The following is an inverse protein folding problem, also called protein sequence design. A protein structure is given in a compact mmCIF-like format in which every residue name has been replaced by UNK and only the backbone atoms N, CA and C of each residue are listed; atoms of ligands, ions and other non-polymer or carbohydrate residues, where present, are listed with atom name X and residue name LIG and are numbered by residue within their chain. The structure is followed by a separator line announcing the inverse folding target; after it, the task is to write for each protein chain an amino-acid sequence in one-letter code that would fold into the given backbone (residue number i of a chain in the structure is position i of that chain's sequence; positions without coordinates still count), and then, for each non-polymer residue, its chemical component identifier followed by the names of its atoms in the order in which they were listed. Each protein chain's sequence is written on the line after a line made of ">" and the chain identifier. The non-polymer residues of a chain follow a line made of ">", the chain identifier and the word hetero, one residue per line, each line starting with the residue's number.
data_IF_825529872620
#
_entry.id   IF_825529872620
#
_cell.length_a   1.000
_cell.length_b   1.000
_cell.length_c   1.000
_cell.angle_alpha   90.00
_cell.angle_beta   90.00
_cell.angle_gamma   90.00
#
_symmetry.space_group_name_H-M   'P 1'
#
loop_
_entity.id
_entity.type
_entity.pdbx_description
1 polymer ?
#
# COMPACT_ATOMS: atom_id res chain seq x y z
N UNK A 1 13.88 -26.39 -5.22
CA UNK A 1 12.95 -24.87 -4.58
C UNK A 1 12.88 -24.33 -5.27
N UNK A 2 11.35 -23.77 -5.50
CA UNK A 2 11.03 -23.45 -6.49
C UNK A 2 11.36 -21.74 -6.45
N UNK A 3 11.82 -21.26 -7.04
CA UNK A 3 12.45 -19.46 -6.42
C UNK A 3 11.38 -18.63 -6.37
N UNK A 4 11.08 -17.73 -5.69
CA UNK A 4 9.75 -17.05 -6.15
C UNK A 4 10.10 -15.83 -6.24
N UNK A 5 10.46 -15.96 -7.39
CA UNK A 5 11.21 -14.56 -8.55
C UNK A 5 9.54 -14.12 -8.53
N UNK A 6 9.30 -13.65 -7.50
CA UNK A 6 8.11 -12.03 -7.49
C UNK A 6 9.09 -11.04 -7.92
N UNK A 7 9.06 -10.25 -8.92
CA UNK A 7 10.19 -9.11 -8.89
C UNK A 7 9.93 -8.54 -7.84
N UNK A 8 10.75 -8.44 -6.26
CA UNK A 8 10.80 -7.48 -5.41
C UNK A 8 10.09 -5.99 -5.90
N UNK A 9 9.22 -5.49 -5.62
CA UNK A 9 8.44 -4.32 -5.65
C UNK A 9 9.10 -3.18 -4.84
N UNK A 10 9.46 -1.84 -5.48
CA UNK A 10 10.60 -0.89 -4.67
C UNK A 10 10.08 -0.78 -3.67
N UNK A 11 10.54 -0.60 -2.56
CA UNK A 11 9.61 -0.11 -1.08
C UNK A 11 8.86 1.16 -1.65
N UNK A 12 9.25 2.03 -2.51
CA UNK A 12 8.14 3.26 -2.69
C UNK A 12 6.60 2.88 -3.62
N UNK A 13 7.01 1.53 -4.40
CA UNK A 13 5.90 1.14 -4.98
C UNK A 13 4.84 0.32 -3.71
N UNK A 14 5.60 -0.37 -2.80
CA UNK A 14 4.62 -1.00 -1.70
C UNK A 14 3.63 -0.07 -1.32
N UNK A 15 4.39 1.52 -0.81
CA UNK A 15 4.13 2.88 -0.10
C UNK A 15 2.92 3.37 -0.79
N UNK A 16 3.57 3.73 -1.92
CA UNK A 16 2.21 3.92 -3.20
C UNK A 16 1.14 3.14 -2.94
N UNK A 17 1.27 1.83 -3.22
CA UNK A 17 -0.43 1.32 -3.18
C UNK A 17 -0.89 1.02 -2.10
N UNK A 18 -0.32 0.87 -0.68
CA UNK A 18 -0.83 0.75 0.29
C UNK A 18 -1.65 1.93 1.07
N UNK A 19 -0.72 2.74 0.36
CA UNK A 19 -1.81 4.39 0.81
C UNK A 19 -2.70 4.30 -0.08
N UNK A 20 -2.90 3.77 -1.13
CA UNK A 20 -3.91 3.86 -1.94
C UNK A 20 -5.42 2.92 -1.75
N UNK A 21 -4.52 1.93 -1.44
CA UNK A 21 -5.25 1.19 -0.67
C UNK A 21 -6.33 1.54 0.51
N UNK A 22 -5.47 2.06 1.40
CA UNK A 22 -6.10 2.29 3.01
C UNK A 22 -6.79 3.78 2.76
N UNK A 23 -6.85 4.58 1.56
CA UNK A 23 -7.52 5.53 0.82
C UNK A 23 -8.51 5.12 0.83
N UNK A 24 -8.56 3.75 -0.46
CA UNK A 24 -10.22 3.43 -1.03
C UNK A 24 -10.58 2.64 0.48
N UNK A 25 -10.12 2.10 1.26
CA UNK A 25 -10.75 1.41 2.59
C UNK A 25 -11.71 2.71 3.30
N UNK A 26 -10.87 4.14 3.26
CA UNK A 26 -11.85 5.18 3.76
C UNK A 26 -13.17 5.74 3.41
N UNK A 27 -13.06 5.05 1.98
CA UNK A 27 -14.33 5.70 1.25
C UNK A 27 -15.80 5.12 1.58
N UNK A 28 -14.99 3.14 1.99
CA UNK A 28 -16.39 2.44 2.63
C UNK A 28 -16.76 2.44 3.60
N UNK A 29 -18.08 2.71 4.08
CA UNK A 29 -18.78 2.32 5.26
C UNK A 29 -18.18 1.64 6.44
N UNK A 30 -18.07 0.50 5.74
CA UNK A 30 -17.12 -0.59 6.90
C UNK A 30 -15.44 -0.21 7.15
N UNK A 31 -14.93 0.76 6.61
CA UNK A 31 -13.28 1.18 6.49
C UNK A 31 -12.26 -0.12 6.09
N UNK A 32 -13.45 -1.00 4.99
CA UNK A 32 -12.99 -2.24 4.42
C UNK A 32 -12.24 -2.03 3.04
N UNK A 33 -11.43 -2.71 2.22
CA UNK A 33 -11.28 -2.72 0.86
C UNK A 33 -12.01 -3.70 0.19
N UNK A 34 -12.74 -3.15 -0.42
CA UNK A 34 -13.89 -4.71 -1.12
C UNK A 34 -12.59 -5.16 -2.26
N UNK A 35 -12.74 -6.31 -2.45
CA UNK A 35 -11.98 -7.03 -3.68
C UNK A 35 -12.10 -6.33 -4.46
N UNK A 36 -13.19 -5.66 -5.13
CA UNK A 36 -12.96 -4.64 -6.36
C UNK A 36 -12.43 -4.44 -6.19
N UNK A 37 -12.41 -2.76 -5.28
CA UNK A 37 -11.63 -1.43 -5.07
C UNK A 37 -9.88 -2.21 -4.72
N UNK A 38 -9.36 -3.24 -3.78
CA UNK A 38 -8.23 -3.66 -3.84
C UNK A 38 -7.54 -4.04 -5.71
N UNK A 39 -8.21 -4.78 -6.58
CA UNK A 39 -7.86 -5.00 -7.82
C UNK A 39 -7.70 -4.26 -8.54
N UNK A 40 -8.56 -2.86 -8.62
CA UNK A 40 -8.33 -1.70 -9.33
C UNK A 40 -7.06 -1.09 -8.75
N UNK A 41 -7.03 -1.11 -7.38
CA UNK A 41 -5.66 -0.53 -6.88
C UNK A 41 -4.81 -1.15 -7.19
N UNK A 42 -4.38 -2.22 -7.07
CA UNK A 42 -3.36 -3.38 -8.04
C UNK A 42 -3.04 -2.95 -9.16
N UNK A 43 -4.16 -2.99 -10.08
CA UNK A 43 -3.83 -2.81 -11.22
C UNK A 43 -3.12 -1.64 -11.85
N UNK A 44 -3.95 -0.43 -11.05
CA UNK A 44 -3.16 0.76 -11.72
C UNK A 44 -1.80 0.96 -11.07
N UNK A 45 -1.21 0.33 -10.15
CA UNK A 45 0.16 -0.02 -9.79
C UNK A 45 0.87 -0.73 -10.88
N UNK A 46 0.46 -1.77 -11.08
CA UNK A 46 1.01 -2.61 -11.88
C UNK A 46 1.63 -4.00 -11.18
N UNK A 47 1.03 -3.75 -9.87
CA UNK A 47 1.73 -4.82 -9.00
C UNK A 47 0.62 -5.71 -8.42
N UNK A 48 0.69 -7.25 -8.30
CA UNK A 48 0.03 -8.32 -7.96
C UNK A 48 -0.34 -8.52 -6.68
N UNK A 49 -1.34 -9.07 -5.96
CA UNK A 49 -1.45 -9.49 -4.30
C UNK A 49 -0.17 -10.09 -3.62
N UNK A 50 0.74 -11.11 -4.76
CA UNK A 50 1.62 -11.61 -4.37
C UNK A 50 2.91 -11.41 -4.25
N UNK A 51 3.32 -9.62 -5.20
CA UNK A 51 4.39 -8.96 -4.70
C UNK A 51 4.38 -7.77 -3.33
N UNK A 52 3.18 -7.76 -2.96
CA UNK A 52 2.85 -7.22 -1.67
C UNK A 52 2.87 -8.10 -0.64
N UNK A 53 2.85 -9.36 -0.47
CA UNK A 53 3.12 -10.47 0.68
C UNK A 53 4.11 -11.01 0.59
N UNK A 54 5.31 -11.26 -0.76
CA UNK A 54 6.43 -11.20 -1.00
C UNK A 54 7.74 -10.10 -0.06
N UNK A 55 6.82 -8.89 -0.31
CA UNK A 55 7.43 -7.51 0.16
C UNK A 55 7.56 -7.70 1.82
N UNK A 56 6.36 -8.19 2.20
CA UNK A 56 6.05 -8.05 3.70
C UNK A 56 6.84 -9.88 4.28
N UNK A 57 6.64 -10.73 3.58
CA UNK A 57 7.65 -11.65 3.90
C UNK A 57 9.35 -11.04 3.60
N UNK A 58 9.80 -10.64 3.19
CA UNK A 58 11.25 -10.48 3.07
C UNK A 58 11.71 -9.44 3.99
N UNK A 59 11.10 -8.18 4.10
CA UNK A 59 11.36 -6.72 5.14
C UNK A 59 10.77 -7.53 6.07
N UNK A 60 9.34 -7.86 6.44
CA UNK A 60 8.74 -8.00 7.63
C UNK A 60 9.63 -8.86 8.80
N UNK A 61 10.87 -8.87 8.68
CA UNK A 61 11.73 -9.06 10.44
C UNK A 61 12.53 -8.09 10.53
N UNK A 62 12.53 -7.08 9.71
CA UNK A 62 13.39 -5.65 9.74
C UNK A 62 12.27 -4.78 9.93
N UNK A 63 12.19 -4.90 11.25
CA UNK A 63 11.58 -3.97 11.98
C UNK A 63 11.61 -2.23 12.25
N UNK A 64 13.07 -2.02 11.87
CA UNK A 64 13.27 -0.63 11.76
C UNK A 64 13.29 -0.21 10.30
N UNK A 65 13.38 -0.90 9.29
CA UNK A 65 12.93 -0.70 7.95
C UNK A 65 11.55 -0.30 7.94
N UNK A 66 10.99 -1.44 8.92
CA UNK A 66 9.28 -1.54 8.44
C UNK A 66 8.64 -0.35 9.16
N UNK A 67 9.35 -0.25 9.90
CA UNK A 67 8.45 1.22 10.85
C UNK A 67 9.03 2.37 9.98
N UNK A 68 10.05 2.58 9.41
CA UNK A 68 10.26 3.56 8.53
C UNK A 68 9.26 3.63 7.30
N UNK A 69 9.13 2.51 6.65
CA UNK A 69 7.65 1.94 5.96
C UNK A 69 6.06 2.86 6.18
N UNK A 70 6.22 2.43 7.74
CA UNK A 70 4.81 2.62 8.31
C UNK A 70 4.93 4.05 8.92
N UNK A 71 5.60 4.71 9.25
CA UNK A 71 5.69 6.34 9.23
C UNK A 71 5.49 7.00 8.21
N UNK A 72 5.86 6.26 6.95
CA UNK A 72 5.84 7.24 5.69
C UNK A 72 4.12 6.98 4.89
N UNK A 73 3.67 5.66 5.06
CA UNK A 73 2.85 5.81 4.79
C UNK A 73 1.96 6.19 5.90
N UNK A 74 1.70 6.95 6.82
CA UNK A 74 0.97 7.35 7.83
C UNK A 74 1.11 9.03 7.04
N UNK A 75 2.13 9.36 7.29
CA UNK A 75 2.63 10.59 6.83
C UNK A 75 2.07 11.18 5.39
N UNK A 76 2.05 10.19 4.32
CA UNK A 76 1.32 10.31 2.95
C UNK A 76 0.19 10.02 3.36
N UNK A 77 -0.87 9.36 3.95
CA UNK A 77 -2.51 9.61 4.57
C UNK A 77 -2.71 10.48 5.10
N UNK A 78 -1.59 11.46 6.02
CA UNK A 78 -2.20 12.85 7.24
C UNK A 78 -2.10 13.87 5.86
N UNK A 79 -1.36 13.74 4.64
CA UNK A 79 -1.17 14.55 3.51
C UNK A 79 -2.42 14.65 2.88
N UNK A 80 -3.08 12.94 2.16
CA UNK A 80 -4.13 12.97 1.60
C UNK A 80 -5.13 13.92 2.22
N UNK A 81 -5.44 13.30 3.52
CA UNK A 81 -6.27 14.19 4.48
C UNK A 81 -6.45 15.59 4.77
N UNK A 82 -5.19 16.28 4.65
CA UNK A 82 -5.05 17.57 5.00
C UNK A 82 -5.33 18.66 4.15
N UNK A 83 -5.53 18.07 2.74
CA UNK A 83 -5.31 18.52 1.51
C UNK A 83 -6.65 19.29 0.98
N UNK A 84 -6.86 20.68 1.10
CA UNK A 84 -7.96 20.71 1.10
C UNK A 84 -8.50 20.99 -0.06
N UNK A 85 -8.53 20.13 -1.21
CA UNK A 85 -8.96 20.26 -2.22
C UNK A 85 -10.76 19.79 -2.68
N UNK A 86 -11.54 21.14 -1.89
CA UNK A 86 -12.78 21.15 -1.67
C UNK A 86 -13.08 22.47 -1.50
N UNK A 87 -12.60 23.69 -1.35
CA UNK A 87 -12.88 24.91 -1.18
C UNK A 87 -12.60 26.13 -2.34
N UNK A 88 -13.13 25.18 -3.65
CA UNK A 88 -13.73 26.53 -4.83
C UNK A 88 -14.65 26.57 -5.29
#
# INVERSE_FOLDING_TARGET
>A
MNSVDGDLIDPEDFIETYVDLRAAALITEDGQVTGASRSEVLDRHGISEGDLISFAEIHGEDLIFMQEIWNEIELRMENKRSSPEGLN
#
